data_IF_215593044292
#
_entry.id   IF_215593044292
#
_cell.length_a   1.000
_cell.length_b   1.000
_cell.length_c   1.000
_cell.angle_alpha   90.00
_cell.angle_beta   90.00
_cell.angle_gamma   90.00
#
_symmetry.space_group_name_H-M   'P 1'
#
loop_
_entity.id
_entity.type
_entity.pdbx_description
1 polymer ?
#
# COMPACT_ATOMS: atom_id res chain seq x y z
N UNK A 1 7.34 10.56 -5.05
CA UNK A 1 6.83 11.29 -4.66
C UNK A 1 5.54 12.12 -4.49
N UNK A 2 4.48 12.28 -5.76
CA UNK A 2 3.45 12.39 -5.53
C UNK A 2 2.87 10.97 -5.49
N UNK A 3 2.98 9.59 -5.83
CA UNK A 3 2.17 8.50 -5.50
C UNK A 3 2.55 8.25 -4.10
N UNK A 4 3.37 8.93 -3.27
CA UNK A 4 3.85 8.31 -2.16
C UNK A 4 2.77 8.77 -0.95
N UNK A 5 2.48 10.06 -1.75
CA UNK A 5 1.25 10.88 -0.72
C UNK A 5 0.01 10.42 -1.51
N UNK A 6 -0.18 10.01 -2.31
CA UNK A 6 -1.75 9.53 -3.01
C UNK A 6 -1.69 8.28 -1.90
N UNK A 7 -0.78 7.26 -1.95
CA UNK A 7 -0.70 5.97 -1.59
C UNK A 7 -0.62 5.90 0.08
N UNK A 8 -0.33 7.14 0.61
CA UNK A 8 -0.72 7.48 1.99
C UNK A 8 -1.92 7.80 2.26
N UNK A 9 -2.44 8.25 1.32
CA UNK A 9 -4.42 8.69 2.00
C UNK A 9 -5.30 8.11 1.04
N UNK A 10 -5.42 7.26 -0.04
CA UNK A 10 -6.21 6.74 -0.88
C UNK A 10 -6.26 4.72 -0.98
N UNK A 11 -5.24 4.66 -0.12
CA UNK A 11 -4.98 2.73 -0.22
C UNK A 11 -4.28 2.78 -1.54
N UNK A 12 -2.96 1.53 -1.50
CA UNK A 12 -2.00 1.10 -2.75
C UNK A 12 -2.93 0.96 -3.69
N UNK A 13 -4.39 -0.01 -3.80
CA UNK A 13 -5.27 -0.49 -4.80
C UNK A 13 -5.54 0.55 -5.37
N UNK A 14 -6.07 1.85 -4.62
CA UNK A 14 -6.33 2.77 -5.50
C UNK A 14 -5.56 3.69 -6.06
N UNK A 15 -4.39 3.43 -5.39
CA UNK A 15 -3.09 4.21 -6.00
C UNK A 15 -2.62 3.50 -7.38
N UNK A 16 -2.81 2.43 -7.50
CA UNK A 16 -2.34 1.71 -8.37
C UNK A 16 -3.64 2.30 -10.02
N UNK A 17 -4.86 2.25 -9.33
CA UNK A 17 -5.84 2.29 -10.14
C UNK A 17 -6.17 3.26 -10.84
N UNK A 18 -5.78 4.91 -10.05
CA UNK A 18 -5.54 6.13 -10.43
C UNK A 18 -4.26 6.61 -10.82
N UNK A 19 -3.24 6.28 -10.47
CA UNK A 19 -2.11 7.30 -10.97
C UNK A 19 -1.46 6.24 -12.11
N UNK A 20 -1.84 5.27 -12.61
CA UNK A 20 -1.29 4.31 -13.64
C UNK A 20 -1.85 5.26 -14.55
N UNK A 21 -3.24 5.05 -15.15
CA UNK A 21 -3.71 5.60 -16.56
C UNK A 21 -3.74 7.08 -16.28
N UNK A 22 -3.31 7.89 -15.67
CA UNK A 22 -2.48 8.87 -15.69
C UNK A 22 -1.17 9.19 -15.90
N UNK A 23 -0.84 8.58 -15.36
CA UNK A 23 0.26 8.14 -15.55
C UNK A 23 0.93 8.28 -17.02
N UNK A 24 0.27 6.65 -18.01
CA UNK A 24 0.29 6.41 -19.20
C UNK A 24 -0.12 7.44 -20.03
N UNK A 25 -0.88 8.77 -19.58
CA UNK A 25 -1.68 9.01 -20.60
C UNK A 25 -0.43 10.56 -20.37
N UNK A 26 0.01 10.56 -19.39
CA UNK A 26 0.89 12.18 -19.53
C UNK A 26 2.20 11.67 -20.11
N UNK A 27 2.89 10.30 -19.81
CA UNK A 27 3.91 9.79 -20.50
C UNK A 27 3.77 9.72 -22.04
N UNK A 28 2.31 9.49 -22.47
CA UNK A 28 2.29 9.17 -24.12
C UNK A 28 2.37 10.31 -24.58
N UNK A 29 1.18 11.80 -23.82
CA UNK A 29 1.60 12.81 -24.26
C UNK A 29 3.04 13.76 -24.48
N UNK A 30 4.06 13.26 -23.12
CA UNK A 30 5.08 14.33 -23.54
C UNK A 30 5.54 13.27 -24.30
N UNK A 31 5.66 12.25 -25.03
CA UNK A 31 6.65 11.25 -25.80
C UNK A 31 7.77 10.77 -25.12
N UNK A 32 7.51 10.36 -23.49
CA UNK A 32 8.18 9.91 -22.52
C UNK A 32 8.15 8.24 -23.19
N UNK A 33 9.47 7.62 -22.45
CA UNK A 33 9.37 5.96 -22.02
C UNK A 33 7.94 5.56 -20.92
N UNK A 34 6.95 5.61 -21.06
CA UNK A 34 6.39 4.60 -19.99
C UNK A 34 6.17 3.70 -19.18
N UNK A 35 6.83 2.71 -19.65
CA UNK A 35 7.22 1.80 -18.70
C UNK A 35 7.77 1.76 -17.23
N UNK A 36 9.12 3.10 -17.14
CA UNK A 36 9.80 3.39 -16.02
C UNK A 36 8.52 3.98 -15.24
N UNK A 37 8.10 5.14 -15.28
CA UNK A 37 7.10 5.65 -14.79
C UNK A 37 6.25 4.65 -14.10
N UNK A 38 5.46 3.63 -14.96
CA UNK A 38 4.58 2.88 -14.48
C UNK A 38 4.75 2.11 -13.31
N UNK A 39 6.31 1.37 -14.08
CA UNK A 39 6.74 0.94 -12.87
C UNK A 39 7.37 1.45 -11.11
N UNK A 40 7.87 2.56 -11.66
CA UNK A 40 7.96 3.49 -10.27
C UNK A 40 6.66 4.11 -9.63
N UNK A 41 5.62 3.82 -10.31
CA UNK A 41 4.40 4.24 -9.51
C UNK A 41 3.86 2.64 -9.01
N UNK A 42 3.95 1.71 -9.24
CA UNK A 42 3.28 0.29 -8.81
C UNK A 42 4.03 0.38 -7.55
N UNK A 43 5.32 0.04 -7.81
CA UNK A 43 6.63 -0.11 -6.59
C UNK A 43 6.19 1.00 -5.40
N UNK A 44 6.06 2.40 -5.83
CA UNK A 44 5.65 3.49 -4.32
C UNK A 44 4.37 3.13 -4.36
N UNK A 45 3.31 2.44 -5.02
CA UNK A 45 2.01 2.58 -4.04
C UNK A 45 1.91 1.42 -2.84
N UNK A 46 3.27 0.33 -3.31
CA UNK A 46 3.58 -0.84 -2.22
C UNK A 46 4.54 0.00 -1.05
N UNK A 47 5.04 0.56 -1.31
CA UNK A 47 6.92 1.12 -0.51
C UNK A 47 6.07 2.22 0.04
N UNK A 48 4.64 2.77 0.04
CA UNK A 48 4.17 4.10 0.95
C UNK A 48 3.09 3.54 1.61
N UNK A 49 2.34 2.55 0.86
CA UNK A 49 1.27 2.18 1.79
C UNK A 49 1.21 1.68 3.75
N UNK A 50 2.28 1.99 4.03
CA UNK A 50 2.65 1.30 5.66
C UNK A 50 2.98 3.42 6.32
N UNK A 51 2.95 4.02 5.58
CA UNK A 51 3.02 5.44 6.22
C UNK A 51 2.03 5.86 7.27
N UNK A 52 0.27 5.51 7.05
CA UNK A 52 -0.25 6.26 7.86
C UNK A 52 -1.58 4.62 7.91
N UNK A 53 -2.36 4.14 8.68
CA UNK A 53 -3.27 3.22 9.26
C UNK A 53 -4.49 3.26 7.76
N UNK A 54 -4.66 3.97 7.72
CA UNK A 54 -5.69 3.98 6.21
C UNK A 54 -4.88 3.88 5.02
N UNK A 55 -3.63 3.85 4.70
CA UNK A 55 -2.81 3.65 3.63
C UNK A 55 -2.85 2.60 2.99
N UNK A 56 -3.42 1.34 3.82
CA UNK A 56 -3.81 -0.32 3.00
C UNK A 56 -4.84 -0.77 4.21
N UNK A 57 -5.69 -1.21 3.70
CA UNK A 57 -6.22 -2.21 4.42
C UNK A 57 -5.98 -3.56 5.59
N UNK A 58 -4.45 -3.87 4.95
CA UNK A 58 -3.21 -4.66 5.90
C UNK A 58 -3.23 -3.91 7.27
N UNK A 59 -2.75 -2.91 6.73
CA UNK A 59 -2.92 -1.79 8.22
C UNK A 59 -3.99 -2.13 9.39
N UNK A 60 -5.03 -1.34 8.76
CA UNK A 60 -6.50 -1.19 9.81
C UNK A 60 -6.46 -3.45 10.18
N UNK A 61 -5.96 -3.90 9.30
CA UNK A 61 -6.14 -5.55 9.62
C UNK A 61 -5.46 -6.16 11.03
N UNK A 62 -4.25 -5.50 10.72
CA UNK A 62 -3.60 -6.16 11.89
C UNK A 62 -3.62 -4.71 13.25
N UNK A 63 -3.87 -3.67 12.85
CA UNK A 63 -4.22 -2.71 14.40
C UNK A 63 -5.80 -3.20 14.62
N UNK A 64 -6.29 -3.60 14.09
CA UNK A 64 -7.77 -3.70 14.85
C UNK A 64 -7.42 -5.42 15.53
N UNK A 65 -6.29 -6.12 15.13
CA UNK A 65 -6.23 -7.35 16.15
C UNK A 65 -5.21 -6.80 17.32
N UNK A 66 -4.27 -5.86 16.98
CA UNK A 66 -3.44 -5.31 18.03
C UNK A 66 -3.11 -3.71 17.79
N UNK A 67 -4.04 -3.35 18.87
CA UNK A 67 -4.54 -1.79 18.79
C UNK A 67 -3.24 -1.14 19.42
N UNK A 68 -2.07 -0.87 18.44
CA UNK A 68 -0.94 0.47 18.25
C UNK A 68 -1.91 1.91 18.62
N UNK A 69 -1.33 2.36 19.38
CA UNK A 69 -1.65 4.21 19.08
C UNK A 69 -0.95 4.73 17.69
N UNK A 70 -1.11 5.90 17.40
CA UNK A 70 -1.16 6.26 16.39
C UNK A 70 0.45 6.87 16.16
N UNK A 71 0.87 7.24 17.19
CA UNK A 71 1.89 7.84 17.87
C UNK A 71 3.48 6.74 17.78
N UNK A 72 2.78 5.21 18.69
CA UNK A 72 3.56 4.04 18.30
C UNK A 72 3.98 3.71 16.97
N UNK A 73 2.58 3.60 16.18
CA UNK A 73 2.54 3.56 14.54
C UNK A 73 3.57 4.23 14.03
N UNK A 74 3.77 5.55 14.48
CA UNK A 74 4.52 6.53 13.18
C UNK A 74 5.93 5.84 13.83
N UNK A 75 5.64 6.38 14.58
CA UNK A 75 7.31 6.23 15.61
C UNK A 75 7.93 4.73 14.91
N UNK A 76 7.68 3.61 14.84
CA UNK A 76 7.76 2.50 14.41
C UNK A 76 8.03 2.65 13.13
N UNK A 77 7.18 3.50 12.48
CA UNK A 77 7.08 2.93 10.80
C UNK A 77 6.91 4.32 9.90
N UNK A 78 7.10 5.61 10.25
CA UNK A 78 7.32 6.77 9.50
C UNK A 78 8.94 6.67 8.99
N UNK A 79 9.66 6.38 10.05
CA UNK A 79 11.57 6.39 9.68
C UNK A 79 11.59 5.44 9.02
N UNK A 80 11.48 3.83 8.73
CA UNK A 80 11.12 3.22 7.63
C UNK A 80 10.31 3.23 6.29
N UNK A 81 9.52 3.82 6.54
CA UNK A 81 8.77 4.29 4.99
C UNK A 81 9.74 5.14 4.36
N UNK A 82 10.23 6.20 5.10
CA UNK A 82 11.03 7.58 4.32
C UNK A 82 12.14 7.02 3.74
N UNK A 83 12.60 5.84 4.34
CA UNK A 83 13.69 5.19 4.38
C UNK A 83 14.10 4.48 3.13
N UNK A 84 12.69 3.62 2.91
CA UNK A 84 12.32 2.72 1.83
C UNK A 84 11.80 3.59 0.51
N UNK A 85 10.86 4.78 1.18
CA UNK A 85 10.51 5.65 -0.34
C UNK A 85 11.91 6.29 -0.76
N UNK A 86 12.97 6.52 -0.42
CA UNK A 86 14.21 7.52 -0.43
C UNK A 86 15.02 6.26 -1.39
N UNK A 87 14.72 5.08 -0.72
CA UNK A 87 15.61 3.89 -1.63
C UNK A 87 15.13 3.33 -2.86
N UNK A 88 13.67 3.19 -2.90
CA UNK A 88 12.97 3.30 -4.16
C UNK A 88 13.51 4.21 -5.18
N UNK A 89 12.87 5.56 -5.08
CA UNK A 89 13.33 6.78 -5.59
C UNK A 89 15.06 6.59 -6.27
N UNK A 90 15.70 6.74 -5.31
CA UNK A 90 16.92 6.38 -6.05
C UNK A 90 17.75 5.22 -6.62
N UNK A 91 16.86 3.91 -6.79
CA UNK A 91 17.16 3.32 -7.38
C UNK A 91 16.49 3.19 -8.73
N UNK A 92 15.19 3.40 -8.77
CA UNK A 92 14.55 3.94 -9.93
C UNK A 92 15.16 4.90 -11.00
N UNK A 93 16.03 5.72 -10.13
CA UNK A 93 16.53 6.84 -11.02
C UNK A 93 18.05 6.31 -11.54
N UNK A 94 18.68 5.47 -10.72
CA UNK A 94 19.47 4.92 -11.24
C UNK A 94 19.02 4.03 -12.48
N UNK A 95 18.63 2.95 -12.31
CA UNK A 95 17.72 1.74 -13.15
C UNK A 95 17.64 2.45 -14.86
N UNK A 96 16.81 3.19 -14.44
CA UNK A 96 15.93 3.67 -15.70
C UNK A 96 17.24 5.68 -15.72
N UNK A 97 18.36 5.72 -15.49
CA UNK A 97 18.86 6.79 -15.75
C UNK A 97 18.66 7.56 -17.12
N UNK A 98 18.94 6.53 -18.17
CA UNK A 98 19.35 6.72 -19.54
C UNK A 98 17.67 7.12 -19.81
N UNK A 99 16.59 6.91 -19.68
CA UNK A 99 15.38 7.11 -19.98
C UNK A 99 14.86 7.93 -19.15
N UNK A 100 15.43 8.29 -18.51
CA UNK A 100 14.92 9.92 -17.40
C UNK A 100 15.78 10.79 -17.97
N UNK A 101 16.94 10.66 -18.79
CA UNK A 101 17.60 11.76 -19.07
C UNK A 101 17.42 12.62 -20.56
N UNK A 102 16.19 13.58 -20.08
CA UNK A 102 15.92 14.48 -21.24
C UNK A 102 14.83 15.49 -20.93
N UNK A 103 15.12 16.57 -22.42
CA UNK A 103 14.13 17.60 -22.16
C UNK A 103 12.89 17.37 -23.41
N UNK A 104 11.51 17.78 -22.00
CA UNK A 104 10.06 17.54 -22.83
C UNK A 104 9.21 18.78 -22.83
N UNK A 105 8.62 19.33 -23.60
CA UNK A 105 7.91 20.40 -23.72
C UNK A 105 6.65 19.96 -22.93
N UNK A 106 6.47 21.30 -21.92
CA UNK A 106 5.34 20.79 -21.09
C UNK A 106 3.97 21.70 -22.04
N UNK A 107 4.22 22.03 -22.92
CA UNK A 107 3.52 22.90 -23.58
C UNK A 107 2.75 22.28 -24.72
N UNK A 108 2.97 20.85 -24.77
CA UNK A 108 2.48 19.35 -25.44
C UNK A 108 0.42 18.76 -24.23
N UNK A 109 1.12 19.26 -22.97
CA UNK A 109 -0.15 18.85 -22.05
C UNK A 109 -0.94 20.17 -22.02
N UNK A 110 -2.66 20.09 -22.64
CA UNK A 110 -3.11 21.26 -22.44
C UNK A 110 -3.36 21.79 -21.27
N UNK A 111 -3.67 22.98 -21.10
CA UNK A 111 -3.38 23.77 -19.63
C UNK A 111 -4.67 23.00 -18.93
N UNK A 112 -4.39 22.97 -17.54
CA UNK A 112 -5.21 22.51 -16.52
C UNK A 112 -6.09 23.20 -16.54
N UNK A 113 -6.73 24.54 -16.86
CA UNK A 113 -7.92 25.52 -16.73
C UNK A 113 -8.56 24.95 -17.94
N UNK A 114 -8.20 24.35 -19.10
CA UNK A 114 -8.90 24.09 -20.10
C UNK A 114 -9.64 22.25 -20.21
N UNK A 115 -8.67 21.46 -18.77
CA UNK A 115 -9.13 20.29 -18.60
C UNK A 115 -10.17 19.83 -17.60
N UNK A 116 -10.21 21.25 -16.53
CA UNK A 116 -11.21 21.43 -15.84
C UNK A 116 -12.44 22.18 -15.81
N UNK A 117 -13.26 21.21 -16.48
CA UNK A 117 -14.48 21.54 -17.22
C UNK A 117 -15.29 22.32 -16.00
N UNK A 118 -14.95 22.33 -14.61
CA UNK A 118 -16.11 22.54 -13.81
C UNK A 118 -15.16 22.62 -12.51
N UNK A 119 -14.68 24.35 -12.35
CA UNK A 119 -13.91 24.93 -11.19
C UNK A 119 -14.60 24.87 -9.71
N UNK A 120 -15.62 24.95 -9.67
CA UNK A 120 -16.24 25.00 -9.01
C UNK A 120 -16.67 23.67 -7.81
N UNK A 121 -16.36 22.41 -9.03
CA UNK A 121 -16.76 20.85 -8.24
C UNK A 121 -15.77 20.65 -8.35
N UNK A 122 -14.36 20.88 -8.87
CA UNK A 122 -13.22 20.27 -8.50
C UNK A 122 -13.00 20.84 -7.49
N UNK A 123 -12.70 22.02 -6.91
CA UNK A 123 -12.54 23.23 -5.56
C UNK A 123 -13.05 22.53 -4.65
N UNK A 124 -14.25 22.00 -4.53
CA UNK A 124 -14.86 21.30 -3.60
C UNK A 124 -14.60 19.44 -3.38
N UNK A 125 -14.10 19.17 -4.63
CA UNK A 125 -13.73 17.95 -4.24
C UNK A 125 -12.28 18.09 -3.64
N UNK A 126 -11.24 18.86 -4.18
CA UNK A 126 -10.09 19.15 -3.60
C UNK A 126 -10.11 19.55 -1.59
N UNK A 127 -11.05 20.43 -1.72
CA UNK A 127 -11.81 20.49 -0.54
C UNK A 127 -12.28 19.47 0.91
N UNK A 128 -13.00 18.85 0.02
CA UNK A 128 -13.28 17.12 0.56
C UNK A 128 -12.29 16.49 1.02
N UNK A 129 -11.27 16.32 -0.16
CA UNK A 129 -10.37 15.10 0.07
C UNK A 129 -9.38 15.64 0.74
N UNK A 130 -9.47 16.80 1.08
CA UNK A 130 -7.85 17.68 2.07
C UNK A 130 -8.68 17.16 3.55
N UNK A 131 -10.15 17.39 3.67
CA UNK A 131 -10.82 17.73 5.01
C UNK A 131 -10.74 15.94 5.59
N UNK A 132 -10.83 15.37 4.75
CA UNK A 132 -11.08 13.59 5.12
C UNK A 132 -9.75 13.45 5.59
N UNK A 133 -8.62 13.67 4.62
CA UNK A 133 -7.30 13.56 4.73
C UNK A 133 -6.86 13.97 6.59
N UNK A 134 -7.10 15.06 6.67
CA UNK A 134 -6.93 15.63 8.08
C UNK A 134 -7.81 14.45 9.14
N UNK A 135 -8.70 14.58 8.84
CA UNK A 135 -9.81 13.59 9.35
C UNK A 135 -10.10 11.86 9.75
N UNK A 136 -8.83 11.62 8.89
CA UNK A 136 -7.96 10.50 8.94
C UNK A 136 -7.18 10.51 9.58
N UNK A 137 -6.36 11.57 10.25
CA UNK A 137 -5.08 11.24 11.29
C UNK A 137 -5.75 11.80 12.12
N UNK A 138 -6.98 12.79 12.67
CA UNK A 138 -7.40 12.96 13.88
C UNK A 138 -8.30 11.60 14.20
N UNK A 139 -9.03 11.00 13.38
CA UNK A 139 -9.64 9.50 13.79
C UNK A 139 -8.85 8.37 13.85
N UNK A 140 -7.85 8.39 13.61
CA UNK A 140 -6.45 7.64 14.06
C UNK A 140 -6.14 7.76 15.38
N UNK A 141 -5.58 8.84 15.31
CA UNK A 141 -5.22 9.57 16.75
C UNK A 141 -6.34 9.70 18.25
N UNK A 142 -8.02 9.01 17.81
CA UNK A 142 -8.76 9.34 18.82
C UNK A 142 -9.11 7.77 18.77
N UNK A 143 -8.49 6.80 17.99
CA UNK A 143 -8.86 5.67 18.16
C UNK A 143 -10.72 5.50 17.40
N UNK A 144 -10.79 6.30 16.64
CA UNK A 144 -12.22 6.33 15.61
C UNK A 144 -12.05 5.40 14.85
N UNK A 145 -13.54 4.96 14.30
CA UNK A 145 -13.60 3.77 12.86
C UNK A 145 -12.99 4.48 11.95
N UNK A 146 -11.88 4.67 11.13
CA UNK A 146 -11.45 4.91 9.66
C UNK A 146 -12.61 4.64 8.85
N UNK A 147 -13.53 3.41 9.21
CA UNK A 147 -14.61 3.78 7.63
C UNK A 147 -15.14 4.55 8.08
N UNK A 148 -15.81 5.00 9.00
CA UNK A 148 -16.59 5.85 9.14
C UNK A 148 -16.26 7.14 8.52
N UNK A 149 -15.17 7.47 9.07
CA UNK A 149 -14.23 8.77 7.98
C UNK A 149 -14.68 8.56 6.34
N UNK A 150 -13.67 7.56 6.04
CA UNK A 150 -14.06 6.83 4.64
C UNK A 150 -15.29 6.86 4.11
N UNK A 151 -16.55 6.62 4.69
CA UNK A 151 -18.14 6.57 4.45
C UNK A 151 -18.31 8.44 4.38
N UNK A 152 -18.56 9.15 5.00
CA UNK A 152 -18.67 10.22 5.35
C UNK A 152 -17.95 10.62 4.22
N UNK A 153 -16.58 10.76 4.02
CA UNK A 153 -15.78 11.18 2.45
C UNK A 153 -16.35 10.92 1.22
N UNK A 154 -16.84 9.88 1.14
CA UNK A 154 -17.55 9.34 -0.16
C UNK A 154 -18.82 9.63 -0.32
N UNK A 155 -19.84 10.04 0.89
CA UNK A 155 -20.85 10.97 0.94
C UNK A 155 -21.09 12.16 0.62
N UNK A 156 -19.71 12.87 1.59
CA UNK A 156 -19.52 14.03 0.49
C UNK A 156 -19.79 14.13 -0.77
N UNK A 157 -18.34 13.53 -1.40
CA UNK A 157 -18.26 13.58 -2.75
C UNK A 157 -19.30 13.08 -3.62
N UNK A 158 -20.10 12.22 -3.66
CA UNK A 158 -21.47 11.82 -4.05
C UNK A 158 -22.30 13.09 -3.95
N UNK A 159 -22.54 13.84 -2.86
CA UNK A 159 -23.46 14.52 -2.82
C UNK A 159 -22.69 15.82 -3.69
N UNK A 160 -21.82 16.22 -3.88
CA UNK A 160 -21.68 17.27 -4.50
C UNK A 160 -21.46 17.10 -5.82
N UNK A 161 -20.90 15.46 -6.38
CA UNK A 161 -21.02 15.03 -7.66
C UNK A 161 -22.57 14.94 -8.71
N UNK A 162 -23.50 14.94 -7.20
CA UNK A 162 -24.88 14.80 -7.65
C UNK A 162 -25.67 16.38 -7.63
N UNK A 163 -25.12 17.25 -6.73
CA UNK A 163 -25.37 18.79 -7.04
C UNK A 163 -24.47 19.42 -8.38
N UNK A 164 -23.70 18.91 -8.39
CA UNK A 164 -23.07 19.19 -10.22
C UNK A 164 -23.25 18.59 -10.83
N UNK A 165 -24.42 17.65 -10.80
CA UNK A 165 -24.68 17.26 -12.24
C UNK A 165 -23.65 16.56 -12.67
N UNK A 166 -22.57 15.80 -12.13
CA UNK A 166 -21.07 15.10 -12.34
C UNK A 166 -21.64 13.56 -12.08
N UNK A 167 -22.23 13.03 -13.67
CA UNK A 167 -21.93 11.22 -13.60
C UNK A 167 -22.96 11.12 -12.62
N UNK A 168 -23.71 9.60 -12.60
CA UNK A 168 -24.50 9.16 -12.19
C UNK A 168 -24.10 7.93 -11.00
N UNK A 169 -25.40 8.11 -10.02
CA UNK A 169 -24.70 7.44 -8.55
C UNK A 169 -24.36 5.37 -9.63
N UNK A 170 -24.91 5.39 -10.64
CA UNK A 170 -24.65 3.99 -11.27
C UNK A 170 -23.19 3.76 -11.70
N UNK A 171 -22.69 5.35 -12.88
CA UNK A 171 -21.14 5.05 -13.15
C UNK A 171 -20.32 5.34 -11.87
N UNK A 172 -20.51 5.67 -10.54
CA UNK A 172 -19.57 5.80 -9.44
C UNK A 172 -19.80 4.12 -9.42
N UNK A 173 -20.87 4.01 -8.62
CA UNK A 173 -20.69 2.31 -8.18
C UNK A 173 -20.17 1.52 -9.23
N UNK A 174 -20.02 1.41 -10.46
CA UNK A 174 -19.41 0.69 -11.48
C UNK A 174 -17.54 0.74 -11.07
N UNK A 175 -17.09 1.80 -10.43
CA UNK A 175 -15.89 1.95 -9.91
C UNK A 175 -15.50 1.58 -9.00
N UNK A 176 -16.37 1.02 -7.69
CA UNK A 176 -16.09 0.71 -6.85
C UNK A 176 -15.80 -1.03 -7.16
N UNK A 177 -14.34 -1.49 -6.81
CA UNK A 177 -13.99 -2.72 -6.58
C UNK A 177 -14.90 -4.05 -5.78
N UNK A 178 -15.96 -4.11 -6.22
CA UNK A 178 -17.08 -4.93 -5.36
C UNK A 178 -16.06 -6.73 -5.08
N UNK A 179 -15.52 -6.57 -6.25
CA UNK A 179 -14.77 -7.98 -5.59
C UNK A 179 -14.02 -8.38 -4.56
N UNK A 180 -13.39 -6.93 -4.37
CA UNK A 180 -12.30 -6.78 -2.48
C UNK A 180 -13.15 -7.68 -1.70
N UNK A 181 -14.63 -6.96 -1.26
CA UNK A 181 -15.81 -7.32 -0.29
C UNK A 181 -15.30 -8.57 -0.26
N UNK A 182 -15.90 -9.23 -1.52
CA UNK A 182 -16.07 -10.72 -1.55
C UNK A 182 -14.74 -11.74 -1.32
N UNK A 183 -13.59 -11.30 -1.56
CA UNK A 183 -11.91 -11.27 -1.43
C UNK A 183 -12.23 -11.78 -0.18
N UNK A 184 -12.12 -10.49 0.92
CA UNK A 184 -11.78 -10.36 1.91
C UNK A 184 -12.45 -11.09 3.11
N UNK A 185 -13.73 -11.08 2.44
CA UNK A 185 -14.59 -11.95 3.11
C UNK A 185 -14.19 -13.57 3.40
N UNK A 186 -14.05 -13.71 2.08
CA UNK A 186 -13.74 -15.40 1.87
C UNK A 186 -12.49 -15.55 2.23
N UNK A 187 -11.05 -14.68 2.55
CA UNK A 187 -10.02 -14.82 3.16
C UNK A 187 -9.67 -14.82 4.79
N UNK A 188 -11.00 -14.10 5.55
CA UNK A 188 -11.47 -14.45 7.09
C UNK A 188 -12.19 -15.63 7.27
N UNK A 189 -12.87 -15.93 6.30
CA UNK A 189 -13.32 -17.42 6.29
C UNK A 189 -11.98 -18.72 6.08
N UNK A 190 -11.65 -18.62 5.10
CA UNK A 190 -10.23 -19.44 5.49
C UNK A 190 -9.83 -19.30 6.10
N UNK A 191 -9.15 -18.24 6.45
CA UNK A 191 -7.90 -18.25 7.89
C UNK A 191 -8.25 -18.76 9.02
N UNK A 192 -9.91 -18.46 9.56
CA UNK A 192 -10.71 -18.57 10.32
C UNK A 192 -10.55 -20.50 10.59
N UNK A 193 -11.08 -20.90 9.26
CA UNK A 193 -10.78 -22.59 9.07
C UNK A 193 -9.52 -23.28 9.18
N UNK A 194 -8.34 -22.10 9.09
CA UNK A 194 -6.70 -22.88 9.18
C UNK A 194 -6.37 -22.56 10.87
N UNK A 195 -7.51 -21.34 11.41
CA UNK A 195 -6.95 -21.06 12.68
C UNK A 195 -7.48 -22.34 13.17
N UNK A 196 -8.72 -23.16 13.52
CA UNK A 196 -9.08 -23.76 13.71
C UNK A 196 -8.50 -25.45 13.58
N UNK A 197 -7.63 -25.33 12.98
CA UNK A 197 -6.64 -26.53 12.85
C UNK A 197 -5.45 -26.63 13.55
N UNK A 198 -5.13 -25.14 14.51
CA UNK A 198 -4.10 -25.08 15.35
C UNK A 198 -3.17 -24.64 14.46
N UNK A 199 -2.70 -24.87 13.21
CA UNK A 199 -2.01 -24.47 12.26
C UNK A 199 -1.43 -22.71 12.44
N UNK A 200 -2.19 -21.82 12.10
CA UNK A 200 -1.68 -20.44 13.05
C UNK A 200 -1.26 -20.02 13.90
N UNK A 201 -1.32 -21.33 15.25
CA UNK A 201 -0.73 -21.19 16.19
C UNK A 201 1.12 -22.06 16.39
N UNK A 202 0.68 -22.68 15.58
CA UNK A 202 2.35 -23.98 15.60
C UNK A 202 3.21 -22.45 14.30
N UNK A 203 2.49 -22.20 13.60
CA UNK A 203 3.48 -20.84 12.71
C UNK A 203 3.83 -19.48 13.56
N UNK A 204 3.03 -19.34 14.64
CA UNK A 204 3.10 -18.65 15.47
C UNK A 204 4.08 -18.67 16.48
N UNK A 205 4.41 -20.11 16.63
CA UNK A 205 5.39 -20.54 17.42
C UNK A 205 6.28 -20.60 16.84
N UNK A 206 6.84 -21.01 15.37
CA UNK A 206 7.72 -21.16 14.53
C UNK A 206 8.51 -19.96 14.44
N UNK A 207 8.04 -18.86 13.94
CA UNK A 207 8.18 -17.49 14.15
C UNK A 207 8.99 -16.98 15.43
N UNK A 208 8.45 -17.25 16.47
CA UNK A 208 9.34 -16.80 18.02
C UNK A 208 10.52 -17.88 17.99
N UNK A 209 10.61 -19.19 17.62
CA UNK A 209 11.63 -20.15 17.82
C UNK A 209 12.85 -19.38 16.67
N UNK A 210 12.37 -19.28 15.60
CA UNK A 210 13.38 -18.58 14.30
C UNK A 210 13.60 -17.13 15.19
N UNK A 211 13.14 -16.57 15.55
CA UNK A 211 13.54 -14.97 16.46
C UNK A 211 14.54 -15.38 17.06
N UNK A 212 14.47 -16.11 17.42
CA UNK A 212 15.58 -16.62 19.16
C UNK A 212 14.93 -15.82 20.52
N UNK A 213 13.55 -14.87 20.16
CA UNK A 213 13.10 -14.39 21.45
C UNK A 213 13.71 -12.62 21.01
N UNK A 214 14.60 -12.53 20.55
CA UNK A 214 15.17 -10.69 20.32
C UNK A 214 14.29 -9.96 19.45
N UNK A 215 14.33 -8.60 19.85
CA UNK A 215 13.64 -7.62 18.88
C UNK A 215 14.02 -8.22 17.52
N UNK A 216 15.21 -8.00 16.92
CA UNK A 216 16.18 -8.45 16.10
C UNK A 216 15.11 -9.38 15.37
N UNK A 217 15.20 -10.49 15.85
CA UNK A 217 15.23 -11.95 15.12
C UNK A 217 13.54 -11.26 14.91
N UNK A 218 12.94 -10.82 15.82
CA UNK A 218 11.69 -10.45 15.65
C UNK A 218 11.05 -10.13 14.20
N UNK A 219 11.81 -8.62 13.79
CA UNK A 219 12.07 -7.63 12.70
C UNK A 219 12.12 -8.80 11.50
N UNK A 220 13.24 -9.41 11.92
CA UNK A 220 14.07 -10.37 10.49
C UNK A 220 12.82 -11.12 10.19
N UNK A 221 12.58 -12.20 11.12
CA UNK A 221 11.79 -12.99 10.54
C UNK A 221 10.37 -13.08 10.60
N UNK A 222 9.96 -11.92 11.22
CA UNK A 222 8.80 -11.41 10.65
C UNK A 222 8.72 -10.50 9.14
N UNK A 223 9.56 -9.52 8.92
CA UNK A 223 9.70 -9.22 7.62
C UNK A 223 10.21 -9.99 6.67
N UNK A 224 10.97 -11.12 6.49
CA UNK A 224 11.18 -11.92 5.80
C UNK A 224 9.79 -13.00 5.59
N UNK A 225 9.22 -13.57 6.65
CA UNK A 225 7.82 -14.55 6.85
C UNK A 225 7.17 -13.46 5.82
N UNK A 226 6.69 -12.66 6.41
CA UNK A 226 5.88 -11.50 5.58
C UNK A 226 5.90 -11.54 4.06
N UNK A 227 7.23 -10.86 3.65
CA UNK A 227 7.71 -10.39 2.22
C UNK A 227 7.39 -11.79 1.11
N UNK A 228 7.90 -13.24 1.92
CA UNK A 228 7.86 -14.27 1.16
C UNK A 228 6.23 -14.56 1.06
N UNK A 229 6.01 -14.49 2.12
CA UNK A 229 4.36 -15.23 2.23
C UNK A 229 3.54 -14.27 1.49
N UNK A 230 3.77 -13.02 1.19
CA UNK A 230 2.61 -12.19 0.47
C UNK A 230 2.64 -12.74 -1.16
N UNK A 231 4.34 -13.48 -1.24
CA UNK A 231 4.23 -13.66 -2.67
C UNK A 231 3.57 -15.04 -3.04
N UNK A 232 3.51 -16.07 -2.19
CA UNK A 232 2.88 -17.49 -2.25
C UNK A 232 1.45 -16.98 -1.94
N UNK A 233 0.58 -16.35 -1.55
CA UNK A 233 -0.78 -15.81 -1.56
C UNK A 233 -1.56 -15.11 -1.74
N UNK A 234 -1.19 -13.82 -1.29
CA UNK A 234 -1.35 -12.03 -1.63
C UNK A 234 -0.90 -11.56 -0.11
N UNK A 235 -1.13 -10.05 -0.26
CA UNK A 235 -0.84 -9.36 0.81
C UNK A 235 -1.50 -9.48 2.16
N UNK A 236 -2.77 -9.68 1.73
CA UNK A 236 -4.24 -9.68 2.57
C UNK A 236 -4.12 -10.53 3.24
N UNK A 237 -4.39 -11.83 2.89
CA UNK A 237 -4.91 -12.83 3.37
C UNK A 237 -2.85 -13.42 3.77
N UNK A 238 -1.89 -12.88 3.51
CA UNK A 238 -1.02 -12.88 4.78
C UNK A 238 -0.81 -12.57 5.65
N UNK A 239 -1.32 -10.78 5.45
CA UNK A 239 -1.29 -10.38 6.84
C UNK A 239 -2.32 -11.13 7.97
N UNK A 240 -3.77 -11.31 7.70
CA UNK A 240 -4.68 -12.16 8.39
C UNK A 240 -4.37 -13.36 8.63
N UNK A 241 -3.04 -14.40 8.57
CA UNK A 241 -2.55 -15.23 9.03
C UNK A 241 -1.16 -14.89 10.03
N UNK A 242 -0.90 -14.06 9.71
CA UNK A 242 0.30 -13.56 10.23
C UNK A 242 -0.54 -12.70 11.72
N UNK A 243 -1.41 -12.10 11.72
CA UNK A 243 -1.81 -11.25 12.78
C UNK A 243 -2.86 -12.18 13.56
N UNK A 244 -3.56 -13.55 13.26
CA UNK A 244 -3.77 -14.87 13.79
C UNK A 244 -2.66 -15.53 15.01
N UNK A 245 -1.60 -15.29 13.95
CA UNK A 245 -0.28 -16.37 14.33
C UNK A 245 0.68 -15.45 15.63
N UNK A 246 0.31 -14.04 15.41
CA UNK A 246 0.93 -13.48 16.42
C UNK A 246 0.10 -13.38 17.87
N UNK A 247 -1.33 -13.88 17.72
CA UNK A 247 -2.03 -13.50 18.81
C UNK A 247 -1.59 -14.46 19.81
N UNK A 248 -0.63 -15.47 19.62
CA UNK A 248 0.21 -16.61 20.86
C UNK A 248 1.43 -15.76 21.21
N UNK A 249 1.92 -14.75 21.06
CA UNK A 249 2.89 -14.13 21.25
C UNK A 249 2.32 -13.11 22.46
N UNK A 250 1.53 -13.15 23.20
CA UNK A 250 0.90 -12.52 23.73
C UNK A 250 1.55 -12.00 25.56
N UNK A 251 2.55 -13.18 25.44
CA UNK A 251 3.26 -13.45 26.70
C UNK A 251 4.94 -12.96 26.79
N UNK A 252 5.19 -12.42 25.19
CA UNK A 252 6.91 -12.15 24.93
C UNK A 252 7.05 -10.53 25.08
N UNK A 253 8.05 -10.69 25.48
CA UNK A 253 8.53 -8.69 25.71
C UNK A 253 7.93 -7.70 24.50
N UNK A 254 7.35 -6.78 25.19
CA UNK A 254 6.93 -5.61 24.12
C UNK A 254 7.53 -5.20 23.53
N UNK A 255 9.04 -5.52 23.00
CA UNK A 255 9.63 -4.79 21.83
C UNK A 255 9.67 -5.92 20.74
N UNK A 256 9.49 -7.77 20.80
CA UNK A 256 9.28 -8.55 20.50
C UNK A 256 8.10 -8.38 19.80
N UNK A 257 6.91 -8.33 20.89
CA UNK A 257 5.40 -8.04 20.24
C UNK A 257 5.56 -6.59 18.99
N UNK A 258 6.07 -5.22 19.54
CA UNK A 258 6.38 -4.80 18.68
C UNK A 258 6.84 -4.91 17.50
N UNK A 259 7.93 -5.20 17.56
CA UNK A 259 8.87 -6.35 16.17
C UNK A 259 8.29 -7.05 14.98
N UNK A 260 7.24 -7.63 15.87
CA UNK A 260 6.52 -8.68 14.73
C UNK A 260 5.28 -8.15 14.50
N UNK A 261 4.50 -6.80 15.11
CA UNK A 261 3.23 -6.21 14.66
C UNK A 261 3.87 -5.09 13.22
N UNK A 262 4.84 -4.35 13.65
CA UNK A 262 5.43 -3.51 12.88
C UNK A 262 6.07 -4.29 11.21
N UNK A 263 6.86 -5.45 11.85
CA UNK A 263 7.53 -6.09 10.32
C UNK A 263 6.44 -7.22 9.80
N UNK A 264 5.18 -7.60 10.35
CA UNK A 264 4.36 -7.78 9.69
C UNK A 264 3.34 -6.72 8.81
N UNK A 265 3.47 -5.69 9.49
CA UNK A 265 2.40 -4.29 8.35
C UNK A 265 3.59 -4.03 7.21
N UNK A 266 4.75 -3.83 7.76
CA UNK A 266 6.21 -3.57 6.81
C UNK A 266 6.11 -4.83 5.76
N UNK A 267 6.31 -5.89 6.14
CA UNK A 267 7.02 -7.37 4.97
C UNK A 267 5.30 -7.63 4.14
N UNK A 268 4.41 -7.27 4.45
CA UNK A 268 3.29 -7.33 4.02
C UNK A 268 3.16 -6.11 3.28
N UNK A 269 3.06 -5.19 3.45
CA UNK A 269 2.80 -3.66 2.56
C UNK A 269 4.14 -3.95 1.20
N UNK A 270 5.39 -3.78 1.47
CA UNK A 270 6.52 -4.02 1.06
C UNK A 270 6.70 -5.18 0.17
N UNK A 271 6.50 -6.76 0.38
CA UNK A 271 7.06 -7.40 -0.06
C UNK A 271 6.31 -8.00 -1.32
N UNK A 272 5.20 -7.58 -1.79
CA UNK A 272 4.66 -7.90 -2.99
C UNK A 272 5.35 -7.02 -3.91
N UNK A 273 6.36 -5.95 -3.60
CA UNK A 273 7.61 -5.68 -4.61
C UNK A 273 7.97 -6.54 -5.41
N UNK A 274 8.04 -8.02 -5.11
CA UNK A 274 8.84 -9.05 -5.71
C UNK A 274 8.28 -9.50 -6.94
N UNK A 275 7.07 -9.78 -6.55
CA UNK A 275 6.35 -10.62 -8.07
C UNK A 275 4.78 -9.92 -8.14
N UNK A 276 4.18 -10.37 -9.17
CA UNK A 276 3.07 -9.69 -9.70
C UNK A 276 1.36 -10.34 -8.98
N UNK A 277 1.96 -11.15 -8.29
CA UNK A 277 0.76 -11.94 -7.63
C UNK A 277 0.46 -12.11 -6.22
N UNK A 278 2.13 -10.80 -5.45
CA UNK A 278 1.96 -10.79 -4.27
C UNK A 278 0.87 -9.59 -3.34
N UNK A 279 -0.06 -8.98 -4.56
CA UNK A 279 -0.77 -7.72 -4.34
C UNK A 279 -1.84 -7.45 -5.32
N UNK A 280 -3.25 -7.77 -4.78
CA UNK A 280 -4.14 -6.82 -5.52
C UNK A 280 -3.57 -5.93 -6.66
N UNK A 281 -3.17 -5.27 -5.93
CA UNK A 281 -2.77 -3.58 -7.09
C UNK A 281 -1.81 -4.10 -7.80
N UNK A 282 -0.86 -4.92 -7.51
CA UNK A 282 -0.15 -5.12 -8.98
C UNK A 282 -0.72 -6.11 -9.67
N UNK A 283 -1.68 -6.93 -9.81
CA UNK A 283 -2.95 -7.29 -10.92
C UNK A 283 -3.50 -6.71 -11.37
N UNK A 284 -3.97 -5.51 -10.69
CA UNK A 284 -4.67 -4.44 -11.29
C UNK A 284 -4.18 -3.44 -12.18
N UNK A 285 -2.38 -3.47 -11.83
CA UNK A 285 -1.72 -3.13 -12.53
C UNK A 285 -1.36 -3.12 -13.93
N UNK A 286 -1.51 -4.79 -13.91
CA UNK A 286 -0.90 -5.31 -15.28
C UNK A 286 -2.38 -5.27 -15.66
N UNK A 287 -3.17 -5.49 -15.16
CA UNK A 287 -4.86 -5.78 -16.07
C UNK A 287 -5.53 -4.13 -16.88
N UNK A 288 -4.55 -3.03 -16.25
CA UNK A 288 -4.56 -1.38 -17.39
C UNK A 288 -3.63 -1.76 -17.85
N UNK A 289 -2.20 -2.29 -18.11
CA UNK A 289 -1.15 -2.17 -18.98
C UNK A 289 -2.07 -3.12 -20.17
N UNK A 290 -2.69 -3.76 -19.95
CA UNK A 290 -3.17 -4.68 -20.92
C UNK A 290 -3.98 -4.36 -21.62
N UNK A 291 -5.12 -3.70 -21.25
CA UNK A 291 -6.14 -2.94 -21.93
C UNK A 291 -5.54 -1.86 -22.61
N UNK A 292 -4.32 -1.36 -22.05
CA UNK A 292 -3.53 0.21 -22.50
C UNK A 292 -2.46 -0.87 -24.00
N UNK A 293 -2.75 -2.42 -24.22
CA UNK A 293 -1.73 -2.66 -25.30
C UNK A 293 -0.24 -2.87 -24.78
N UNK A 294 0.10 -2.36 -23.75
CA UNK A 294 1.50 -2.69 -22.83
C UNK A 294 1.33 -3.77 -22.50
N UNK A 295 2.76 -4.59 -22.70
CA UNK A 295 3.00 -6.09 -22.47
C UNK A 295 3.89 -6.03 -21.52
N UNK A 296 3.97 -6.16 -20.42
CA UNK A 296 4.62 -6.64 -19.23
C UNK A 296 4.36 -7.92 -18.40
N UNK A 297 5.64 -8.48 -18.65
CA UNK A 297 5.60 -10.18 -18.06
C UNK A 297 6.02 -10.35 -16.77
N UNK A 298 5.42 -11.36 -15.89
CA UNK A 298 5.81 -11.76 -14.54
C UNK A 298 7.29 -11.22 -14.75
N UNK A 299 8.11 -11.87 -15.08
CA UNK A 299 9.79 -11.89 -15.56
C UNK A 299 10.43 -10.55 -15.35
N UNK A 300 9.64 -9.72 -16.11
CA UNK A 300 9.72 -8.15 -16.31
C UNK A 300 9.52 -7.31 -14.85
N UNK A 301 8.75 -8.02 -14.06
CA UNK A 301 8.61 -7.24 -13.03
C UNK A 301 9.08 -7.88 -11.78
N UNK A 302 9.63 -8.94 -11.95
CA UNK A 302 10.47 -9.94 -10.87
C UNK A 302 12.04 -9.79 -10.96
N UNK A 303 12.62 -8.92 -12.53
CA UNK A 303 13.67 -9.12 -12.22
C UNK A 303 13.71 -7.36 -11.75
N UNK A 304 12.98 -6.67 -11.94
CA UNK A 304 12.97 -5.01 -11.33
C UNK A 304 12.89 -5.46 -9.59
N UNK A 305 11.92 -6.00 -9.63
CA UNK A 305 11.34 -6.75 -8.06
C UNK A 305 12.35 -6.86 -7.48
N UNK A 306 13.72 -8.13 -7.59
CA UNK A 306 14.68 -8.68 -7.52
C UNK A 306 15.35 -7.33 -6.85
N UNK A 307 15.80 -6.15 -7.79
CA UNK A 307 16.85 -5.30 -7.46
C UNK A 307 16.47 -4.71 -6.25
N UNK A 308 15.04 -4.05 -6.35
CA UNK A 308 14.68 -3.00 -5.51
C UNK A 308 14.14 -3.52 -4.28
N UNK A 309 13.47 -4.79 -4.38
CA UNK A 309 12.73 -4.71 -2.96
C UNK A 309 13.60 -5.11 -1.80
N UNK A 310 14.85 -6.50 -2.23
CA UNK A 310 15.49 -6.82 -0.74
C UNK A 310 15.90 -5.49 -0.14
N UNK A 311 16.54 -4.63 -1.38
CA UNK A 311 17.35 -3.53 -0.27
C UNK A 311 16.48 -2.45 0.38
N UNK A 312 15.29 -2.57 -0.16
CA UNK A 312 14.32 -1.68 0.75
C UNK A 312 13.96 -2.85 2.36
N UNK A 313 13.51 -3.65 1.95
CA UNK A 313 13.95 -4.95 3.53
C UNK A 313 14.20 -4.61 4.27
N UNK A 314 16.00 -5.01 3.80
CA UNK A 314 17.04 -4.89 4.73
C UNK A 314 16.90 -3.83 5.48
N UNK A 315 16.84 -2.66 4.75
CA UNK A 315 16.93 -1.19 5.28
C UNK A 315 16.22 -0.81 6.33
N UNK A 316 14.73 -1.36 5.60
CA UNK A 316 13.84 -0.92 6.44
C UNK A 316 13.84 -1.75 8.17
N UNK A 317 13.51 -2.93 7.43
CA UNK A 317 14.09 -4.32 8.98
C UNK A 317 15.24 -3.64 10.06
N UNK A 318 15.94 -3.34 9.32
CA UNK A 318 17.21 -2.49 10.26
C UNK A 318 16.87 -1.71 11.22
N UNK A 319 15.89 -0.10 10.12
CA UNK A 319 15.37 1.08 10.61
C UNK A 319 14.60 0.75 11.87
N UNK A 320 13.83 -0.01 11.45
CA UNK A 320 12.60 -0.77 12.81
C UNK A 320 13.53 -1.18 13.97
N UNK A 321 14.13 -2.35 13.63
CA UNK A 321 14.96 -2.49 14.86
C UNK A 321 15.52 -1.78 15.77
N UNK A 322 16.57 -0.53 14.79
CA UNK A 322 17.15 0.74 15.88
C UNK A 322 15.66 1.25 16.31
N UNK A 323 14.61 1.11 15.83
CA UNK A 323 13.23 2.36 16.53
C UNK A 323 12.83 1.81 18.09
N UNK A 324 12.97 0.06 17.81
CA UNK A 324 12.67 -0.82 19.01
C UNK A 324 13.91 -1.05 20.55
N UNK A 325 15.05 -0.17 20.19
CA UNK A 325 15.66 -0.23 20.98
C UNK A 325 15.44 1.04 22.04
#
# INVERSE_FOLDING_TARGET
LLGSIISMFLSNDATALILTPILYSLTTRLRLPVLPFLFACTFIADSASFLLPVSNPINIIVLSAFPLDLWTFLRLLLLPSLVVISINLGVFMVLYRADLSGQFESKRLPAPQDEIRHQGYFRYTCLVLSLVAICYVVAAALRFPLSLVAMAGALALLLGAWYCKQGTLREHGRQISWSIFGFIAGMFILVQAVESTGLTAQFGQLLLQLSGGTSLGAVLVGTTGAALGTNLINNVPMAVVLTSSLRTLSHAPQAVQHGFIASTIFGCDLGPNLTTVGSLATVLWLLILRRRNLEVSGLDYFKVGVIVTPLMLVAGAFTIWLLLR
#
